data_IF_517494487006
#
_entry.id   IF_517494487006
#
_cell.length_a   1.000
_cell.length_b   1.000
_cell.length_c   1.000
_cell.angle_alpha   90.00
_cell.angle_beta   90.00
_cell.angle_gamma   90.00
#
_symmetry.space_group_name_H-M   'P 1'
#
loop_
_entity.id
_entity.type
_entity.pdbx_description
1 polymer ?
2 non-polymer ?
3 non-polymer ?
4 non-polymer ?
5 non-polymer ?
6 non-polymer ?
7 water ?
#
# COMPACT_ATOMS: atom_id res chain seq x y z
N UNK A 2 -5.46 -26.13 -3.83
CA UNK A 2 -5.80 -24.68 -3.82
C UNK A 2 -6.49 -24.33 -2.50
N UNK A 3 -5.73 -23.76 -1.55
CA UNK A 3 -6.26 -23.39 -0.21
C UNK A 3 -7.54 -22.54 -0.28
N UNK A 4 -8.54 -22.89 0.53
CA UNK A 4 -9.77 -22.10 0.60
C UNK A 4 -10.10 -21.58 2.03
N UNK A 5 -9.27 -21.95 2.99
CA UNK A 5 -9.45 -21.47 4.38
C UNK A 5 -8.19 -21.75 5.15
N UNK A 6 -7.99 -20.98 6.23
CA UNK A 6 -6.78 -21.06 7.01
C UNK A 6 -7.14 -21.43 8.41
N UNK A 7 -8.41 -21.72 8.65
CA UNK A 7 -8.91 -21.94 10.00
C UNK A 7 -9.74 -23.20 10.12
N UNK A 8 -10.45 -23.32 11.24
CA UNK A 8 -11.32 -24.47 11.45
C UNK A 8 -12.80 -24.17 11.14
N UNK A 9 -13.12 -22.94 10.74
CA UNK A 9 -14.51 -22.59 10.48
C UNK A 9 -14.94 -22.93 9.03
N UNK A 10 -15.79 -23.93 8.89
CA UNK A 10 -16.33 -24.31 7.56
C UNK A 10 -17.20 -23.19 6.94
N UNK A 11 -17.99 -22.50 7.76
CA UNK A 11 -18.77 -21.33 7.30
C UNK A 11 -17.88 -20.26 6.66
N UNK A 12 -16.68 -20.07 7.22
CA UNK A 12 -15.72 -19.11 6.66
C UNK A 12 -15.30 -19.29 5.20
N UNK A 13 -15.19 -20.54 4.75
CA UNK A 13 -14.74 -20.82 3.38
C UNK A 13 -15.67 -20.14 2.42
N UNK A 14 -16.96 -20.27 2.69
CA UNK A 14 -17.98 -19.65 1.87
C UNK A 14 -17.98 -18.13 2.03
N UNK A 15 -17.87 -17.68 3.26
CA UNK A 15 -17.89 -16.23 3.49
C UNK A 15 -16.69 -15.58 2.80
N UNK A 16 -15.55 -16.24 2.86
CA UNK A 16 -14.33 -15.69 2.29
C UNK A 16 -14.52 -15.61 0.79
N UNK A 17 -14.98 -16.72 0.17
CA UNK A 17 -15.14 -16.70 -1.29
C UNK A 17 -16.14 -15.64 -1.67
N UNK A 18 -17.15 -15.42 -0.80
CA UNK A 18 -18.10 -14.36 -1.03
C UNK A 18 -17.42 -13.00 -1.02
N UNK A 19 -16.68 -12.67 0.04
CA UNK A 19 -15.94 -11.39 0.00
C UNK A 19 -15.09 -11.27 -1.24
N UNK A 20 -14.39 -12.35 -1.62
CA UNK A 20 -13.45 -12.32 -2.73
C UNK A 20 -14.07 -12.11 -4.09
N UNK A 21 -15.40 -12.25 -4.20
CA UNK A 21 -16.04 -11.88 -5.46
C UNK A 21 -15.78 -10.40 -5.73
N UNK A 22 -15.44 -9.62 -4.70
CA UNK A 22 -15.14 -8.19 -4.93
C UNK A 22 -13.64 -7.82 -5.15
N UNK A 23 -12.82 -8.84 -5.37
CA UNK A 23 -11.38 -8.67 -5.66
C UNK A 23 -11.00 -7.55 -6.59
N UNK A 24 -11.75 -7.35 -7.69
CA UNK A 24 -11.39 -6.33 -8.70
C UNK A 24 -12.05 -4.98 -8.47
N UNK A 25 -12.64 -4.82 -7.31
CA UNK A 25 -13.41 -3.62 -7.03
C UNK A 25 -12.77 -2.78 -5.92
N UNK A 26 -12.87 -1.46 -6.06
CA UNK A 26 -12.41 -0.55 -5.02
C UNK A 26 -13.16 -0.81 -3.74
N UNK A 27 -14.38 -1.37 -3.86
CA UNK A 27 -15.20 -1.56 -2.69
C UNK A 27 -15.01 -2.84 -1.89
N UNK A 28 -14.09 -3.73 -2.30
CA UNK A 28 -13.69 -4.86 -1.46
C UNK A 28 -13.51 -4.46 0.02
N UNK A 29 -13.91 -5.33 0.95
CA UNK A 29 -13.75 -5.05 2.36
C UNK A 29 -12.69 -5.95 2.95
N UNK A 30 -11.47 -5.42 3.07
CA UNK A 30 -10.36 -6.22 3.59
C UNK A 30 -10.50 -6.58 5.06
N UNK A 31 -11.20 -5.79 5.86
CA UNK A 31 -11.40 -6.22 7.23
C UNK A 31 -12.19 -7.55 7.27
N UNK A 32 -13.17 -7.68 6.40
CA UNK A 32 -13.98 -8.90 6.38
C UNK A 32 -13.09 -10.08 5.93
N UNK A 33 -12.25 -9.81 4.92
CA UNK A 33 -11.31 -10.83 4.42
C UNK A 33 -10.44 -11.33 5.58
N UNK A 34 -9.96 -10.41 6.40
CA UNK A 34 -9.10 -10.80 7.49
C UNK A 34 -9.86 -11.67 8.46
N UNK A 35 -11.11 -11.29 8.70
CA UNK A 35 -11.96 -11.99 9.64
C UNK A 35 -12.27 -13.40 9.14
N UNK A 36 -12.46 -13.56 7.84
CA UNK A 36 -12.84 -14.88 7.36
C UNK A 36 -11.64 -15.76 6.99
N UNK A 37 -10.41 -15.27 7.20
CA UNK A 37 -9.18 -16.00 6.79
C UNK A 37 -8.29 -16.29 7.98
N UNK A 38 -8.84 -16.24 9.19
CA UNK A 38 -8.06 -16.45 10.39
C UNK A 38 -6.86 -15.52 10.47
N UNK A 39 -7.11 -14.26 10.15
CA UNK A 39 -6.08 -13.24 10.16
C UNK A 39 -4.93 -13.46 9.20
N UNK A 40 -5.30 -13.81 7.99
CA UNK A 40 -4.33 -13.98 6.92
C UNK A 40 -4.72 -13.15 5.71
N UNK A 41 -5.02 -11.85 5.97
CA UNK A 41 -5.49 -11.05 4.85
C UNK A 41 -4.42 -10.91 3.76
N UNK A 42 -3.16 -10.80 4.13
CA UNK A 42 -2.12 -10.56 3.16
C UNK A 42 -1.83 -11.83 2.34
N UNK A 43 -1.66 -12.95 3.03
CA UNK A 43 -1.56 -14.27 2.32
C UNK A 43 -2.71 -14.53 1.39
N UNK A 44 -3.95 -14.38 1.86
CA UNK A 44 -5.09 -14.72 1.02
C UNK A 44 -5.33 -13.74 -0.14
N UNK A 45 -5.21 -12.44 0.13
CA UNK A 45 -5.49 -11.51 -0.95
C UNK A 45 -4.41 -11.65 -2.06
N UNK A 46 -3.17 -11.88 -1.62
CA UNK A 46 -2.10 -12.04 -2.60
C UNK A 46 -2.32 -13.31 -3.45
N UNK A 47 -2.70 -14.38 -2.80
CA UNK A 47 -3.02 -15.64 -3.53
C UNK A 47 -4.17 -15.42 -4.52
N UNK A 48 -5.25 -14.75 -4.06
CA UNK A 48 -6.34 -14.36 -4.97
C UNK A 48 -5.92 -13.48 -6.14
N UNK A 49 -5.17 -12.42 -5.85
CA UNK A 49 -4.64 -11.55 -6.91
C UNK A 49 -3.79 -12.29 -7.90
N UNK A 50 -2.84 -13.10 -7.43
CA UNK A 50 -1.96 -13.81 -8.37
C UNK A 50 -2.72 -14.77 -9.27
N UNK A 51 -3.66 -15.52 -8.69
CA UNK A 51 -4.53 -16.40 -9.50
C UNK A 51 -5.41 -15.64 -10.45
N UNK A 52 -6.05 -14.58 -9.97
CA UNK A 52 -6.81 -13.71 -10.83
C UNK A 52 -6.01 -13.29 -12.07
N UNK A 53 -4.74 -12.94 -11.91
CA UNK A 53 -3.94 -12.43 -13.03
C UNK A 53 -3.11 -13.50 -13.72
N UNK A 54 -3.32 -14.76 -13.34
CA UNK A 54 -2.50 -15.86 -13.86
C UNK A 54 -0.99 -15.69 -13.71
N UNK A 55 -0.56 -15.01 -12.65
CA UNK A 55 0.84 -14.73 -12.43
C UNK A 55 1.64 -15.95 -11.96
N UNK A 56 1.01 -16.88 -11.23
CA UNK A 56 1.73 -18.10 -10.87
C UNK A 56 2.05 -18.90 -12.14
N UNK A 57 1.08 -18.98 -13.04
CA UNK A 57 1.33 -19.66 -14.30
C UNK A 57 2.32 -18.88 -15.18
N UNK A 58 2.08 -17.59 -15.38
CA UNK A 58 3.00 -16.81 -16.22
C UNK A 58 4.48 -16.91 -15.76
N UNK A 59 4.72 -16.87 -14.45
CA UNK A 59 6.08 -16.83 -13.91
C UNK A 59 6.55 -18.14 -13.30
N UNK A 60 5.77 -19.21 -13.53
CA UNK A 60 6.11 -20.58 -13.09
C UNK A 60 6.44 -20.56 -11.62
N UNK A 61 5.58 -19.87 -10.88
CA UNK A 61 5.70 -19.86 -9.42
C UNK A 61 4.88 -20.99 -8.82
N UNK A 62 5.55 -21.85 -8.07
CA UNK A 62 4.89 -22.89 -7.36
C UNK A 62 3.86 -22.32 -6.36
N UNK A 63 2.63 -22.84 -6.39
CA UNK A 63 1.62 -22.45 -5.37
C UNK A 63 2.10 -22.69 -3.95
N UNK A 64 2.81 -23.81 -3.76
CA UNK A 64 3.34 -24.13 -2.45
C UNK A 64 4.36 -23.13 -1.95
N UNK A 65 5.31 -22.77 -2.82
CA UNK A 65 6.35 -21.82 -2.46
C UNK A 65 5.70 -20.45 -2.20
N UNK A 66 4.73 -20.09 -3.06
CA UNK A 66 4.05 -18.81 -2.92
C UNK A 66 3.46 -18.64 -1.51
N UNK A 67 2.72 -19.66 -1.10
CA UNK A 67 2.01 -19.62 0.19
C UNK A 67 2.98 -19.55 1.34
N UNK A 68 4.08 -20.32 1.24
CA UNK A 68 5.08 -20.27 2.29
C UNK A 68 5.73 -18.91 2.38
N UNK A 69 6.08 -18.34 1.23
CA UNK A 69 6.69 -17.05 1.27
C UNK A 69 5.69 -16.06 1.85
N UNK A 70 4.46 -16.09 1.34
CA UNK A 70 3.51 -15.01 1.74
C UNK A 70 3.18 -15.15 3.22
N UNK A 71 2.99 -16.37 3.70
CA UNK A 71 2.76 -16.53 5.14
C UNK A 71 3.88 -15.96 5.97
N UNK A 72 5.12 -16.17 5.56
CA UNK A 72 6.22 -15.73 6.36
C UNK A 72 6.39 -14.17 6.24
N UNK A 73 6.18 -13.64 5.06
CA UNK A 73 6.16 -12.15 4.91
C UNK A 73 5.11 -11.58 5.87
N UNK A 74 3.91 -12.16 5.82
CA UNK A 74 2.82 -11.63 6.68
C UNK A 74 3.23 -11.72 8.14
N UNK A 75 3.84 -12.84 8.50
CA UNK A 75 4.39 -12.99 9.87
C UNK A 75 5.44 -11.97 10.28
N UNK A 76 6.07 -11.27 9.31
CA UNK A 76 7.04 -10.24 9.66
C UNK A 76 6.38 -8.82 9.82
N UNK A 77 5.10 -8.71 9.58
CA UNK A 77 4.32 -7.52 9.99
C UNK A 77 3.98 -7.77 11.46
N UNK A 78 4.03 -6.71 12.26
CA UNK A 78 3.78 -6.77 13.70
C UNK A 78 2.28 -6.67 13.92
N UNK A 79 1.65 -7.70 14.49
CA UNK A 79 0.20 -7.65 14.67
C UNK A 79 -0.13 -6.66 15.81
N UNK A 80 0.86 -6.33 16.61
CA UNK A 80 0.68 -5.33 17.71
C UNK A 80 0.91 -3.87 17.33
N UNK A 81 1.13 -3.63 16.06
CA UNK A 81 1.23 -2.27 15.54
C UNK A 81 -0.15 -1.98 14.96
N UNK A 82 -0.75 -0.86 15.36
CA UNK A 82 -2.16 -0.68 15.10
C UNK A 82 -2.54 -0.47 13.63
N UNK A 83 -1.69 0.19 12.87
CA UNK A 83 -2.01 0.51 11.51
C UNK A 83 -1.07 -0.18 10.49
N UNK A 84 0.24 0.03 10.67
CA UNK A 84 1.23 -0.54 9.78
C UNK A 84 1.45 -2.05 10.04
N UNK A 85 0.37 -2.82 9.86
CA UNK A 85 0.40 -4.28 10.05
C UNK A 85 -0.04 -4.97 8.75
N UNK A 86 -0.19 -6.29 8.76
CA UNK A 86 -0.47 -6.96 7.48
C UNK A 86 -1.81 -6.63 6.81
N UNK A 87 -2.80 -6.14 7.57
CA UNK A 87 -4.05 -5.73 6.96
C UNK A 87 -3.84 -4.50 6.04
N UNK A 88 -3.02 -3.54 6.49
CA UNK A 88 -2.64 -2.41 5.66
C UNK A 88 -1.91 -2.85 4.41
N UNK A 89 -0.93 -3.75 4.58
CA UNK A 89 -0.23 -4.28 3.42
C UNK A 89 -1.22 -4.97 2.44
N UNK A 90 -2.14 -5.80 2.96
CA UNK A 90 -3.17 -6.49 2.12
C UNK A 90 -4.00 -5.46 1.33
N UNK A 91 -4.42 -4.42 2.04
CA UNK A 91 -5.18 -3.33 1.43
C UNK A 91 -4.40 -2.64 0.35
N UNK A 92 -3.10 -2.34 0.59
CA UNK A 92 -2.35 -1.59 -0.41
C UNK A 92 -2.15 -2.51 -1.61
N UNK A 93 -1.95 -3.78 -1.34
CA UNK A 93 -1.76 -4.70 -2.50
C UNK A 93 -3.05 -4.83 -3.33
N UNK A 94 -4.18 -5.02 -2.67
CA UNK A 94 -5.48 -5.15 -3.39
C UNK A 94 -5.83 -3.84 -4.09
N UNK A 95 -5.52 -2.70 -3.46
CA UNK A 95 -5.77 -1.41 -4.14
C UNK A 95 -4.88 -1.21 -5.36
N UNK A 96 -3.63 -1.65 -5.28
CA UNK A 96 -2.75 -1.61 -6.44
C UNK A 96 -3.29 -2.50 -7.56
N UNK A 97 -3.78 -3.67 -7.17
CA UNK A 97 -4.37 -4.60 -8.17
C UNK A 97 -5.52 -3.95 -8.95
N UNK A 98 -6.34 -3.20 -8.27
CA UNK A 98 -7.42 -2.45 -8.93
C UNK A 98 -6.92 -1.32 -9.87
N UNK A 99 -5.95 -0.52 -9.42
CA UNK A 99 -5.44 0.60 -10.19
C UNK A 99 -4.71 0.10 -11.41
N UNK A 100 -4.11 -1.08 -11.32
CA UNK A 100 -3.41 -1.67 -12.45
C UNK A 100 -4.39 -1.90 -13.63
N UNK A 101 -5.66 -2.15 -13.33
CA UNK A 101 -6.67 -2.41 -14.38
C UNK A 101 -7.47 -1.21 -14.86
N UNK A 102 -7.14 -0.02 -14.37
CA UNK A 102 -7.86 1.17 -14.79
C UNK A 102 -7.84 1.29 -16.34
N UNK A 103 -8.98 1.64 -16.95
CA UNK A 103 -8.98 1.53 -18.42
C UNK A 103 -7.87 2.35 -19.13
N UNK A 104 -7.59 3.54 -18.61
CA UNK A 104 -6.59 4.45 -19.19
C UNK A 104 -5.18 3.84 -19.33
N UNK A 105 -4.91 2.77 -18.56
CA UNK A 105 -3.61 2.11 -18.56
C UNK A 105 -3.69 0.73 -19.16
N UNK A 106 -4.85 0.40 -19.72
CA UNK A 106 -5.00 -0.90 -20.38
C UNK A 106 -3.85 -1.15 -21.34
N UNK A 107 -3.31 -2.37 -21.28
CA UNK A 107 -2.18 -2.83 -22.10
C UNK A 107 -0.86 -2.09 -21.97
N UNK A 108 -0.79 -1.07 -21.11
CA UNK A 108 0.45 -0.33 -20.91
C UNK A 108 1.60 -1.18 -20.32
N UNK A 109 1.33 -1.96 -19.28
CA UNK A 109 2.40 -2.59 -18.49
C UNK A 109 2.66 -4.03 -18.84
N UNK A 110 3.93 -4.45 -18.79
CA UNK A 110 4.29 -5.85 -18.98
C UNK A 110 3.86 -6.66 -17.77
N UNK A 111 3.90 -7.98 -17.91
CA UNK A 111 3.56 -8.87 -16.81
C UNK A 111 4.57 -8.73 -15.68
N UNK A 112 5.83 -8.46 -16.03
CA UNK A 112 6.88 -8.31 -15.03
C UNK A 112 6.66 -7.05 -14.21
N UNK A 113 6.20 -5.98 -14.87
CA UNK A 113 5.87 -4.74 -14.18
C UNK A 113 4.65 -4.87 -13.27
N UNK A 114 3.64 -5.62 -13.74
CA UNK A 114 2.47 -5.92 -12.94
C UNK A 114 2.86 -6.68 -11.66
N UNK A 115 3.68 -7.69 -11.85
CA UNK A 115 4.21 -8.52 -10.77
C UNK A 115 4.99 -7.65 -9.79
N UNK A 116 5.92 -6.83 -10.31
CA UNK A 116 6.77 -5.97 -9.48
C UNK A 116 5.90 -5.07 -8.61
N UNK A 117 4.89 -4.48 -9.24
CA UNK A 117 4.04 -3.54 -8.54
C UNK A 117 3.25 -4.18 -7.38
N UNK A 118 2.66 -5.34 -7.64
CA UNK A 118 1.89 -6.02 -6.60
C UNK A 118 2.81 -6.52 -5.48
N UNK A 119 3.97 -7.07 -5.84
CA UNK A 119 4.95 -7.49 -4.83
C UNK A 119 5.47 -6.30 -3.97
N UNK A 120 5.79 -5.19 -4.61
CA UNK A 120 6.17 -3.96 -3.91
C UNK A 120 5.11 -3.57 -2.87
N UNK A 121 3.83 -3.52 -3.31
CA UNK A 121 2.76 -3.20 -2.37
C UNK A 121 2.74 -4.18 -1.13
N UNK A 122 2.87 -5.48 -1.41
CA UNK A 122 2.87 -6.51 -0.36
C UNK A 122 3.94 -6.32 0.70
N UNK A 123 5.14 -5.96 0.25
CA UNK A 123 6.30 -5.83 1.11
C UNK A 123 6.52 -4.42 1.71
N UNK A 124 5.78 -3.44 1.23
CA UNK A 124 6.27 -2.05 1.32
C UNK A 124 6.35 -1.55 2.77
N UNK A 125 5.67 -2.22 3.71
CA UNK A 125 5.73 -1.80 5.15
C UNK A 125 6.19 -2.95 6.07
N UNK A 126 6.81 -4.02 5.54
CA UNK A 126 7.08 -5.18 6.42
C UNK A 126 8.05 -4.87 7.58
N UNK A 127 7.77 -5.44 8.76
CA UNK A 127 8.57 -5.25 9.93
C UNK A 127 8.59 -3.79 10.39
N UNK A 128 7.51 -3.09 10.09
CA UNK A 128 7.36 -1.70 10.60
C UNK A 128 7.15 -1.73 12.15
N UNK A 129 7.92 -0.92 12.87
CA UNK A 129 7.82 -0.95 14.32
C UNK A 129 6.75 0.00 14.85
N UNK A 130 6.08 0.73 13.97
CA UNK A 130 4.94 1.57 14.41
C UNK A 130 5.35 2.94 14.95
N UNK A 131 6.57 3.35 14.64
CA UNK A 131 7.00 4.74 14.89
C UNK A 131 7.61 5.28 13.61
N UNK A 132 7.70 6.59 13.50
CA UNK A 132 8.13 7.22 12.24
C UNK A 132 9.66 7.20 12.01
N UNK A 133 10.08 7.51 10.78
CA UNK A 133 11.51 7.68 10.51
C UNK A 133 12.14 8.71 11.45
N UNK A 134 11.46 9.84 11.60
CA UNK A 134 12.02 10.86 12.46
C UNK A 134 12.20 10.38 13.90
N UNK A 135 11.23 9.64 14.46
CA UNK A 135 11.37 9.06 15.77
C UNK A 135 12.60 8.10 15.83
N UNK A 136 12.79 7.29 14.79
CA UNK A 136 13.99 6.45 14.78
C UNK A 136 15.31 7.21 14.73
N UNK A 137 15.36 8.29 13.96
CA UNK A 137 16.53 9.12 13.80
C UNK A 137 16.80 9.81 15.13
N UNK A 138 15.76 10.36 15.74
CA UNK A 138 15.89 11.12 17.01
C UNK A 138 16.31 10.26 18.21
N UNK A 139 16.02 8.96 18.16
CA UNK A 139 16.28 8.06 19.26
C UNK A 139 17.58 7.25 19.07
N UNK A 140 18.28 7.58 18.02
CA UNK A 140 19.51 6.89 17.63
C UNK A 140 19.32 5.41 17.55
N UNK A 141 18.21 5.01 16.92
CA UNK A 141 17.85 3.62 16.84
C UNK A 141 18.85 2.83 15.98
N UNK A 142 18.80 1.52 16.15
CA UNK A 142 19.68 0.64 15.36
C UNK A 142 19.40 0.81 13.86
N UNK A 143 18.13 0.87 13.49
CA UNK A 143 17.77 1.10 12.09
C UNK A 143 18.35 2.43 11.54
N UNK A 144 18.27 3.52 12.30
CA UNK A 144 18.78 4.78 11.79
C UNK A 144 20.30 4.79 11.65
N UNK A 145 20.98 4.04 12.53
CA UNK A 145 22.44 3.91 12.45
C UNK A 145 22.78 3.02 11.26
N UNK A 146 21.96 1.99 11.02
CA UNK A 146 22.20 1.14 9.83
C UNK A 146 22.06 1.93 8.52
N UNK A 147 21.06 2.81 8.46
CA UNK A 147 20.68 3.42 7.21
C UNK A 147 21.05 4.90 7.09
N UNK A 148 21.84 5.41 8.04
CA UNK A 148 22.36 6.75 7.90
C UNK A 148 21.28 7.80 7.75
N UNK A 149 20.19 7.55 8.47
CA UNK A 149 19.02 8.48 8.60
C UNK A 149 18.25 8.70 7.31
N UNK A 150 18.56 7.95 6.27
CA UNK A 150 17.92 8.15 4.95
C UNK A 150 16.94 7.05 4.59
N UNK A 151 15.68 7.44 4.43
CA UNK A 151 14.56 6.51 4.13
C UNK A 151 14.75 5.25 4.97
N UNK A 152 14.85 5.47 6.29
CA UNK A 152 15.25 4.39 7.23
C UNK A 152 14.30 3.21 7.12
N UNK A 153 12.99 3.43 7.32
CA UNK A 153 12.06 2.29 7.32
C UNK A 153 11.96 1.67 5.92
N UNK A 154 11.95 2.54 4.90
CA UNK A 154 11.68 2.07 3.53
C UNK A 154 12.79 1.18 3.05
N UNK A 155 14.04 1.54 3.38
CA UNK A 155 15.18 0.67 3.09
C UNK A 155 15.01 -0.65 3.86
N UNK A 156 14.58 -0.54 5.12
CA UNK A 156 14.42 -1.76 5.94
C UNK A 156 13.37 -2.68 5.37
N UNK A 157 12.24 -2.14 4.90
CA UNK A 157 11.13 -2.97 4.43
C UNK A 157 11.61 -3.75 3.18
N UNK A 158 12.37 -3.05 2.34
CA UNK A 158 12.93 -3.70 1.13
C UNK A 158 13.90 -4.81 1.53
N UNK A 159 14.78 -4.53 2.47
CA UNK A 159 15.80 -5.51 2.90
C UNK A 159 15.13 -6.76 3.44
N UNK A 160 14.10 -6.59 4.27
CA UNK A 160 13.40 -7.80 4.77
C UNK A 160 12.70 -8.59 3.63
N UNK A 161 12.04 -7.87 2.72
CA UNK A 161 11.20 -8.52 1.71
C UNK A 161 12.18 -9.31 0.83
N UNK A 162 13.33 -8.75 0.53
CA UNK A 162 14.27 -9.47 -0.41
C UNK A 162 15.07 -10.55 0.26
N UNK A 163 15.44 -10.31 1.53
CA UNK A 163 16.09 -11.33 2.33
C UNK A 163 15.26 -12.57 2.50
N UNK A 164 13.93 -12.44 2.53
CA UNK A 164 13.10 -13.62 2.74
C UNK A 164 13.09 -14.57 1.52
N UNK A 165 13.51 -14.05 0.37
CA UNK A 165 13.52 -14.85 -0.86
C UNK A 165 14.78 -15.66 -0.97
N UNK A 166 15.69 -15.49 -0.03
CA UNK A 166 17.02 -16.14 -0.13
C UNK A 166 16.93 -17.62 0.12
N UNK A 167 16.04 -18.02 1.03
CA UNK A 167 15.86 -19.42 1.33
C UNK A 167 15.10 -20.13 0.20
N UNK A 168 15.71 -21.14 -0.40
CA UNK A 168 15.11 -21.90 -1.50
C UNK A 168 13.62 -22.18 -1.31
N UNK A 169 13.25 -22.61 -0.12
CA UNK A 169 11.87 -22.98 0.18
C UNK A 169 10.87 -21.83 -0.03
N UNK A 170 11.37 -20.59 -0.07
CA UNK A 170 10.50 -19.42 -0.16
C UNK A 170 10.80 -18.60 -1.45
N UNK A 171 11.65 -19.11 -2.35
CA UNK A 171 12.03 -18.26 -3.50
C UNK A 171 11.00 -18.27 -4.61
N UNK A 172 10.01 -17.41 -4.50
CA UNK A 172 8.95 -17.30 -5.49
C UNK A 172 9.44 -16.83 -6.87
N UNK A 173 10.65 -16.27 -6.94
CA UNK A 173 11.19 -15.74 -8.22
C UNK A 173 12.22 -16.66 -8.87
N UNK A 174 12.29 -17.88 -8.38
CA UNK A 174 13.28 -18.87 -8.80
C UNK A 174 13.34 -19.09 -10.33
N UNK A 175 12.16 -19.11 -10.96
CA UNK A 175 12.07 -19.39 -12.40
C UNK A 175 11.99 -18.15 -13.25
N UNK A 176 12.24 -16.97 -12.68
CA UNK A 176 12.46 -15.80 -13.52
C UNK A 176 13.87 -15.94 -14.07
N UNK A 177 14.15 -15.29 -15.19
CA UNK A 177 15.53 -15.32 -15.66
C UNK A 177 16.34 -14.34 -14.83
N UNK A 178 17.65 -14.45 -14.90
CA UNK A 178 18.54 -13.52 -14.22
C UNK A 178 18.26 -12.07 -14.56
N UNK A 179 18.01 -11.78 -15.83
CA UNK A 179 17.66 -10.41 -16.23
C UNK A 179 16.28 -9.98 -15.75
N UNK A 180 15.33 -10.90 -15.74
CA UNK A 180 14.02 -10.63 -15.18
C UNK A 180 14.14 -10.24 -13.68
N UNK A 181 14.87 -11.06 -12.93
CA UNK A 181 15.05 -10.81 -11.49
C UNK A 181 15.70 -9.45 -11.22
N UNK A 182 16.74 -9.15 -11.98
CA UNK A 182 17.39 -7.87 -11.90
C UNK A 182 16.48 -6.69 -12.24
N UNK A 183 15.66 -6.80 -13.28
CA UNK A 183 14.75 -5.70 -13.56
C UNK A 183 13.67 -5.61 -12.46
N UNK A 184 13.15 -6.75 -12.03
CA UNK A 184 12.11 -6.72 -11.00
C UNK A 184 12.68 -6.03 -9.74
N UNK A 185 13.88 -6.41 -9.34
CA UNK A 185 14.47 -5.83 -8.09
C UNK A 185 14.63 -4.33 -8.20
N UNK A 186 15.14 -3.88 -9.34
CA UNK A 186 15.20 -2.43 -9.56
C UNK A 186 13.84 -1.73 -9.46
N UNK A 187 12.78 -2.27 -10.09
CA UNK A 187 11.45 -1.63 -10.01
C UNK A 187 10.87 -1.57 -8.59
N UNK A 188 11.04 -2.66 -7.87
CA UNK A 188 10.44 -2.77 -6.52
C UNK A 188 11.15 -1.83 -5.56
N UNK A 189 12.47 -1.76 -5.68
CA UNK A 189 13.28 -0.87 -4.84
C UNK A 189 12.79 0.56 -5.11
N UNK A 190 12.61 0.86 -6.39
CA UNK A 190 12.16 2.21 -6.77
C UNK A 190 10.78 2.52 -6.18
N UNK A 191 9.86 1.57 -6.28
CA UNK A 191 8.52 1.78 -5.81
C UNK A 191 8.43 1.90 -4.32
N UNK A 192 9.14 1.03 -3.61
CA UNK A 192 9.04 1.11 -2.14
C UNK A 192 9.66 2.38 -1.59
N UNK A 193 10.82 2.75 -2.10
CA UNK A 193 11.46 3.98 -1.60
C UNK A 193 10.61 5.20 -1.85
N UNK A 194 9.85 5.18 -2.95
CA UNK A 194 8.86 6.22 -3.22
C UNK A 194 7.68 6.36 -2.26
N UNK A 195 7.48 5.40 -1.32
CA UNK A 195 6.43 5.46 -0.34
C UNK A 195 6.88 6.33 0.85
N UNK A 196 8.16 6.76 0.87
CA UNK A 196 8.64 7.63 1.97
C UNK A 196 7.97 9.00 1.85
N UNK A 197 7.21 9.37 2.87
CA UNK A 197 6.40 10.63 2.78
C UNK A 197 7.29 11.85 2.57
N UNK A 198 8.56 11.74 2.97
CA UNK A 198 9.47 12.86 2.80
C UNK A 198 9.75 13.13 1.29
N UNK A 199 9.39 12.19 0.42
CA UNK A 199 9.56 12.30 -1.00
C UNK A 199 8.26 12.71 -1.73
N UNK A 200 7.19 12.90 -1.00
CA UNK A 200 5.88 13.01 -1.62
C UNK A 200 5.76 14.33 -2.40
N UNK A 201 6.18 15.42 -1.77
CA UNK A 201 6.00 16.74 -2.46
C UNK A 201 6.71 16.70 -3.79
N UNK A 202 7.91 16.14 -3.84
CA UNK A 202 8.63 16.06 -5.09
C UNK A 202 8.10 15.04 -6.11
N UNK A 203 7.57 13.93 -5.59
CA UNK A 203 6.93 12.95 -6.42
C UNK A 203 5.72 13.56 -7.13
N UNK A 204 4.92 14.30 -6.36
CA UNK A 204 3.70 14.91 -6.85
C UNK A 204 4.06 15.96 -7.91
N UNK A 205 5.01 16.84 -7.57
CA UNK A 205 5.51 17.85 -8.53
C UNK A 205 5.83 17.21 -9.86
N UNK A 206 6.60 16.11 -9.82
CA UNK A 206 6.99 15.44 -11.04
C UNK A 206 5.78 14.76 -11.71
N UNK A 207 4.79 14.41 -10.90
CA UNK A 207 3.58 13.80 -11.43
C UNK A 207 2.71 14.86 -12.15
N UNK A 208 2.41 15.96 -11.45
CA UNK A 208 1.69 17.12 -12.02
C UNK A 208 2.38 17.51 -13.30
N UNK A 209 3.71 17.44 -13.28
CA UNK A 209 4.50 17.74 -14.48
C UNK A 209 4.15 16.83 -15.64
N UNK A 210 4.24 15.51 -15.46
CA UNK A 210 3.96 14.59 -16.59
C UNK A 210 2.48 14.51 -17.04
N UNK A 211 1.55 14.90 -16.15
CA UNK A 211 0.13 14.98 -16.50
C UNK A 211 -0.02 16.08 -17.55
N UNK A 212 0.72 17.18 -17.37
CA UNK A 212 0.76 18.28 -18.34
C UNK A 212 1.05 17.81 -19.77
N UNK A 213 2.03 16.95 -19.98
CA UNK A 213 2.43 16.59 -21.34
C UNK A 213 1.98 15.20 -21.72
N UNK A 214 0.94 14.72 -21.05
CA UNK A 214 0.44 13.36 -21.24
C UNK A 214 -0.16 13.23 -22.62
N UNK A 215 0.09 12.09 -23.25
CA UNK A 215 -0.41 11.83 -24.58
C UNK A 215 -1.40 10.66 -24.62
N UNK A 216 -2.67 10.98 -24.37
CA UNK A 216 -3.78 10.03 -24.51
C UNK A 216 -4.00 9.71 -25.99
N UNK A 217 -3.80 8.44 -26.36
CA UNK A 217 -4.01 7.99 -27.74
C UNK A 217 -5.50 7.97 -28.14
N UNK A 218 -5.77 7.86 -29.44
CA UNK A 218 -7.14 7.90 -29.97
C UNK A 218 -8.11 7.04 -29.14
N UNK A 219 -7.77 5.77 -28.95
CA UNK A 219 -8.61 4.84 -28.19
C UNK A 219 -8.81 5.18 -26.70
N UNK A 220 -8.16 6.24 -26.21
CA UNK A 220 -8.33 6.66 -24.83
C UNK A 220 -7.30 6.10 -23.86
N UNK A 221 -6.26 5.43 -24.38
CA UNK A 221 -5.20 4.87 -23.54
C UNK A 221 -3.95 5.76 -23.52
N UNK A 222 -3.44 6.04 -22.32
CA UNK A 222 -2.19 6.79 -22.19
C UNK A 222 -1.03 6.10 -22.91
N UNK A 223 -0.22 6.93 -23.55
CA UNK A 223 0.95 6.49 -24.25
C UNK A 223 2.09 6.69 -23.27
N UNK A 224 2.68 5.58 -22.85
CA UNK A 224 3.82 5.61 -21.95
C UNK A 224 4.79 4.67 -22.63
N UNK A 225 5.73 5.26 -23.36
CA UNK A 225 6.49 4.52 -24.36
C UNK A 225 7.83 4.00 -23.84
N UNK A 226 8.50 4.77 -22.98
CA UNK A 226 9.75 4.32 -22.37
C UNK A 226 9.60 3.82 -20.92
N UNK A 227 10.58 3.03 -20.48
CA UNK A 227 10.64 2.57 -19.08
C UNK A 227 10.51 3.70 -18.07
N UNK A 228 11.24 4.79 -18.30
CA UNK A 228 11.20 5.91 -17.38
C UNK A 228 9.79 6.36 -17.10
N UNK A 229 8.95 6.39 -18.13
CA UNK A 229 7.58 6.89 -17.93
C UNK A 229 6.74 5.83 -17.24
N UNK A 230 7.00 4.58 -17.55
CA UNK A 230 6.26 3.47 -16.98
C UNK A 230 6.52 3.32 -15.48
N UNK A 231 7.78 3.28 -15.09
CA UNK A 231 8.08 3.22 -13.64
C UNK A 231 7.63 4.49 -12.89
N UNK A 232 7.55 5.65 -13.56
CA UNK A 232 7.02 6.82 -12.85
C UNK A 232 5.51 6.71 -12.54
N UNK A 233 4.74 6.19 -13.49
CA UNK A 233 3.32 5.95 -13.18
C UNK A 233 3.22 4.87 -12.09
N UNK A 234 4.01 3.80 -12.21
CA UNK A 234 3.97 2.70 -11.21
C UNK A 234 4.32 3.18 -9.80
N UNK A 235 5.39 3.96 -9.70
CA UNK A 235 5.76 4.47 -8.40
C UNK A 235 4.66 5.36 -7.84
N UNK A 236 3.97 6.12 -8.70
CA UNK A 236 2.88 6.96 -8.21
C UNK A 236 1.63 6.15 -7.83
N UNK A 237 1.36 5.10 -8.59
CA UNK A 237 0.25 4.19 -8.33
C UNK A 237 0.36 3.55 -6.93
N UNK A 238 1.54 3.02 -6.62
CA UNK A 238 1.71 2.35 -5.33
C UNK A 238 1.57 3.41 -4.23
N UNK A 239 2.11 4.62 -4.46
CA UNK A 239 1.96 5.75 -3.52
C UNK A 239 0.48 6.08 -3.31
N UNK A 240 -0.29 6.12 -4.39
CA UNK A 240 -1.74 6.42 -4.31
C UNK A 240 -2.45 5.32 -3.55
N UNK A 241 -2.09 4.06 -3.84
CA UNK A 241 -2.66 2.93 -3.13
C UNK A 241 -2.36 3.03 -1.64
N UNK A 242 -1.12 3.38 -1.31
CA UNK A 242 -0.69 3.58 0.10
C UNK A 242 -1.55 4.66 0.72
N UNK A 243 -1.85 5.71 -0.03
CA UNK A 243 -2.64 6.82 0.51
C UNK A 243 -4.09 6.75 0.01
N UNK A 244 -4.68 5.55 -0.04
CA UNK A 244 -6.04 5.37 -0.57
C UNK A 244 -7.14 5.33 0.48
N UNK A 245 -6.81 5.26 1.79
CA UNK A 245 -7.84 5.06 2.81
C UNK A 245 -8.99 6.11 2.72
N UNK A 246 -8.63 7.40 2.49
CA UNK A 246 -9.71 8.43 2.49
C UNK A 246 -10.61 8.40 1.26
N UNK A 247 -10.19 7.65 0.24
CA UNK A 247 -10.98 7.46 -0.98
C UNK A 247 -11.88 6.20 -0.93
N UNK A 248 -11.87 5.48 0.19
CA UNK A 248 -12.70 4.26 0.28
C UNK A 248 -14.00 4.67 0.90
N UNK A 249 -14.95 3.75 0.96
CA UNK A 249 -16.23 4.04 1.58
C UNK A 249 -15.99 4.55 3.00
N UNK A 250 -16.84 5.47 3.44
CA UNK A 250 -16.68 6.06 4.76
C UNK A 250 -16.60 5.02 5.88
N UNK A 251 -17.42 3.98 5.79
CA UNK A 251 -17.36 2.85 6.72
C UNK A 251 -15.93 2.31 6.90
N UNK A 252 -15.22 2.16 5.80
CA UNK A 252 -13.86 1.61 5.84
C UNK A 252 -12.89 2.70 6.31
N UNK A 253 -13.00 3.87 5.70
CA UNK A 253 -12.10 5.00 6.05
C UNK A 253 -12.10 5.26 7.54
N UNK A 254 -13.27 5.21 8.16
CA UNK A 254 -13.30 5.47 9.60
C UNK A 254 -12.52 4.44 10.39
N UNK A 255 -12.60 3.17 10.00
CA UNK A 255 -11.85 2.10 10.70
C UNK A 255 -10.33 2.27 10.54
N UNK A 256 -9.91 2.67 9.36
CA UNK A 256 -8.50 3.01 9.10
C UNK A 256 -8.03 4.19 9.97
N UNK A 257 -8.87 5.23 10.06
CA UNK A 257 -8.54 6.39 10.93
C UNK A 257 -8.34 6.00 12.35
N UNK A 258 -9.23 5.14 12.90
CA UNK A 258 -9.08 4.64 14.25
C UNK A 258 -7.70 4.03 14.45
N UNK A 259 -7.28 3.24 13.44
CA UNK A 259 -5.99 2.56 13.58
C UNK A 259 -4.80 3.50 13.51
N UNK A 260 -4.78 4.39 12.53
CA UNK A 260 -3.61 5.26 12.38
C UNK A 260 -3.50 6.16 13.61
N UNK A 261 -4.66 6.60 14.15
CA UNK A 261 -4.57 7.49 15.35
C UNK A 261 -4.09 6.73 16.56
N UNK A 262 -4.49 5.45 16.69
CA UNK A 262 -4.03 4.64 17.79
C UNK A 262 -2.49 4.55 17.67
N UNK A 263 -2.00 4.25 16.45
CA UNK A 263 -0.53 4.12 16.27
C UNK A 263 0.20 5.46 16.59
N UNK A 264 -0.26 6.55 15.99
CA UNK A 264 0.32 7.90 16.21
C UNK A 264 0.32 8.23 17.69
N UNK A 265 -0.84 8.09 18.33
CA UNK A 265 -0.89 8.43 19.75
C UNK A 265 -0.01 7.51 20.61
N UNK A 266 0.21 6.27 20.15
CA UNK A 266 1.16 5.45 20.86
C UNK A 266 2.61 5.97 20.73
N UNK A 267 2.98 6.47 19.57
CA UNK A 267 4.28 7.13 19.42
C UNK A 267 4.40 8.32 20.37
N UNK A 268 3.37 9.18 20.39
CA UNK A 268 3.34 10.29 21.34
C UNK A 268 3.58 9.84 22.77
N UNK A 269 2.99 8.72 23.18
CA UNK A 269 3.20 8.23 24.50
C UNK A 269 4.66 7.86 24.73
N UNK A 270 5.27 7.17 23.75
CA UNK A 270 6.69 6.81 23.84
C UNK A 270 7.58 8.04 23.93
N UNK A 271 7.29 9.05 23.12
CA UNK A 271 8.02 10.30 23.19
C UNK A 271 7.93 10.88 24.60
N UNK A 272 6.71 10.99 25.13
CA UNK A 272 6.51 11.59 26.47
C UNK A 272 7.36 10.86 27.48
N UNK A 273 7.20 9.54 27.49
CA UNK A 273 7.93 8.58 28.29
C UNK A 273 9.44 8.81 28.23
N UNK A 274 9.96 9.22 27.07
CA UNK A 274 11.40 9.44 26.90
C UNK A 274 11.81 10.86 27.16
N UNK A 275 10.88 11.69 27.61
CA UNK A 275 11.16 13.09 27.82
C UNK A 275 11.51 13.77 26.53
N UNK A 276 11.03 13.22 25.42
CA UNK A 276 11.30 13.82 24.14
C UNK A 276 10.26 14.86 23.92
N UNK A 277 10.50 15.71 22.93
CA UNK A 277 9.49 16.65 22.47
C UNK A 277 8.35 15.87 21.76
N UNK A 278 7.07 16.13 22.13
CA UNK A 278 5.93 15.41 21.51
C UNK A 278 5.64 15.97 20.11
N UNK A 279 5.52 15.10 19.12
CA UNK A 279 5.17 15.55 17.76
C UNK A 279 3.67 15.89 17.75
N UNK A 280 3.30 17.11 17.34
CA UNK A 280 1.92 17.60 17.60
C UNK A 280 0.78 16.62 17.30
N UNK A 281 0.81 15.98 16.12
CA UNK A 281 -0.26 15.05 15.72
C UNK A 281 -0.21 13.70 16.45
N UNK A 282 0.81 13.51 17.28
CA UNK A 282 0.93 12.28 18.07
C UNK A 282 0.50 12.50 19.46
N UNK A 283 0.08 13.72 19.78
CA UNK A 283 -0.24 14.01 21.18
C UNK A 283 -1.74 13.78 21.46
N UNK A 284 -2.07 12.72 22.19
CA UNK A 284 -3.46 12.34 22.36
C UNK A 284 -4.19 13.40 23.22
N UNK A 285 -3.43 14.14 24.03
CA UNK A 285 -4.02 15.17 24.90
C UNK A 285 -4.45 16.44 24.21
N UNK A 286 -4.04 16.64 22.96
CA UNK A 286 -4.32 17.91 22.29
C UNK A 286 -4.78 17.76 20.83
N UNK A 287 -4.34 16.72 20.11
CA UNK A 287 -4.62 16.64 18.67
C UNK A 287 -6.08 16.28 18.35
N UNK A 288 -6.65 16.92 17.34
CA UNK A 288 -8.01 16.58 16.91
C UNK A 288 -7.96 15.58 15.77
N UNK A 289 -8.47 14.39 16.05
CA UNK A 289 -8.58 13.34 15.02
C UNK A 289 -9.23 13.89 13.77
N UNK A 290 -10.36 14.58 13.95
CA UNK A 290 -11.10 15.11 12.81
C UNK A 290 -10.36 16.17 11.98
N UNK A 291 -9.73 17.15 12.64
CA UNK A 291 -8.92 18.12 11.91
C UNK A 291 -7.74 17.43 11.24
N UNK A 292 -7.17 16.46 11.92
CA UNK A 292 -6.04 15.73 11.33
C UNK A 292 -6.42 15.10 9.98
N UNK A 293 -7.64 14.56 9.82
CA UNK A 293 -8.04 14.01 8.51
C UNK A 293 -8.42 15.09 7.48
N UNK A 294 -9.11 16.14 7.95
CA UNK A 294 -9.37 17.25 7.04
C UNK A 294 -8.08 17.80 6.45
N UNK A 295 -7.08 18.03 7.31
CA UNK A 295 -5.81 18.56 6.86
C UNK A 295 -5.06 17.60 5.98
N UNK A 296 -5.02 16.34 6.43
CA UNK A 296 -4.44 15.24 5.63
C UNK A 296 -5.02 15.22 4.23
N UNK A 297 -6.35 15.28 4.11
CA UNK A 297 -6.97 15.30 2.79
C UNK A 297 -6.65 16.57 2.00
N UNK A 298 -6.87 17.73 2.63
CA UNK A 298 -6.68 19.00 1.95
C UNK A 298 -5.27 19.17 1.42
N UNK A 299 -4.30 18.83 2.27
CA UNK A 299 -2.91 19.10 1.99
C UNK A 299 -2.13 17.99 1.30
N UNK A 300 -2.57 16.74 1.47
CA UNK A 300 -1.84 15.62 0.89
C UNK A 300 -2.69 14.72 0.00
N UNK A 301 -3.76 14.15 0.52
CA UNK A 301 -4.44 13.12 -0.28
C UNK A 301 -5.17 13.67 -1.53
N UNK A 302 -5.94 14.75 -1.35
CA UNK A 302 -6.65 15.32 -2.50
C UNK A 302 -5.75 15.81 -3.63
N UNK A 303 -4.64 16.52 -3.32
CA UNK A 303 -3.79 16.96 -4.42
C UNK A 303 -3.15 15.83 -5.22
N UNK A 304 -2.81 14.75 -4.51
CA UNK A 304 -2.34 13.55 -5.15
C UNK A 304 -3.44 12.92 -6.02
N UNK A 305 -4.60 12.70 -5.44
CA UNK A 305 -5.67 11.98 -6.17
C UNK A 305 -6.26 12.81 -7.31
N UNK A 306 -6.39 14.12 -7.06
CA UNK A 306 -6.80 15.03 -8.15
C UNK A 306 -5.83 14.97 -9.33
N UNK A 307 -4.54 14.81 -9.04
CA UNK A 307 -3.55 14.69 -10.08
C UNK A 307 -3.57 13.30 -10.72
N UNK A 308 -3.73 12.25 -9.90
CA UNK A 308 -3.86 10.92 -10.49
C UNK A 308 -5.12 10.92 -11.41
N UNK A 309 -6.24 11.39 -10.85
CA UNK A 309 -7.52 11.42 -11.57
C UNK A 309 -7.34 12.14 -12.90
N UNK A 310 -6.70 13.29 -12.83
CA UNK A 310 -6.34 14.05 -14.00
C UNK A 310 -5.58 13.21 -15.01
N UNK A 311 -4.68 12.35 -14.53
CA UNK A 311 -3.90 11.50 -15.43
C UNK A 311 -4.71 10.36 -16.09
N UNK A 312 -5.70 9.82 -15.38
CA UNK A 312 -6.45 8.65 -15.86
C UNK A 312 -7.91 8.96 -16.25
N UNK A 313 -8.24 10.25 -16.32
CA UNK A 313 -9.56 10.71 -16.76
C UNK A 313 -10.23 9.76 -17.74
N UNK A 314 -11.53 9.48 -17.52
CA UNK A 314 -12.28 9.90 -16.35
C UNK A 314 -12.34 8.76 -15.32
N UNK A 315 -11.40 7.82 -15.40
CA UNK A 315 -11.41 6.61 -14.55
C UNK A 315 -11.67 6.88 -13.06
N UNK A 316 -11.06 7.94 -12.52
CA UNK A 316 -10.99 8.10 -11.08
C UNK A 316 -12.01 9.08 -10.52
N UNK A 317 -13.00 9.43 -11.33
CA UNK A 317 -13.98 10.40 -10.88
C UNK A 317 -14.76 9.99 -9.63
N UNK A 318 -15.21 8.73 -9.52
CA UNK A 318 -15.97 8.34 -8.32
C UNK A 318 -15.07 8.34 -7.08
N UNK A 319 -13.79 8.13 -7.29
CA UNK A 319 -12.85 8.10 -6.17
C UNK A 319 -12.77 9.48 -5.55
N UNK A 320 -12.59 10.48 -6.42
CA UNK A 320 -12.60 11.89 -6.03
C UNK A 320 -13.85 12.34 -5.30
N UNK A 321 -15.01 11.88 -5.80
CA UNK A 321 -16.27 12.30 -5.20
C UNK A 321 -16.38 11.70 -3.85
N UNK A 322 -15.88 10.46 -3.69
CA UNK A 322 -15.92 9.81 -2.39
C UNK A 322 -15.00 10.55 -1.41
N UNK A 323 -13.82 10.87 -1.88
CA UNK A 323 -12.83 11.59 -1.09
C UNK A 323 -13.44 12.88 -0.57
N UNK A 324 -14.00 13.65 -1.50
CA UNK A 324 -14.62 14.92 -1.15
C UNK A 324 -15.80 14.74 -0.22
N UNK A 325 -16.66 13.76 -0.47
CA UNK A 325 -17.67 13.42 0.51
C UNK A 325 -17.08 13.08 1.88
N UNK A 326 -16.02 12.25 1.93
CA UNK A 326 -15.40 11.90 3.21
C UNK A 326 -14.76 13.10 3.98
N UNK A 327 -14.08 13.94 3.23
CA UNK A 327 -13.51 15.21 3.70
C UNK A 327 -14.64 16.00 4.38
N UNK A 328 -15.74 16.18 3.65
CA UNK A 328 -16.94 16.87 4.16
C UNK A 328 -17.48 16.26 5.43
N UNK A 329 -17.41 14.92 5.56
CA UNK A 329 -17.95 14.29 6.75
C UNK A 329 -17.11 14.58 7.99
N UNK A 330 -15.78 14.56 7.84
CA UNK A 330 -14.86 14.86 8.96
C UNK A 330 -14.98 16.32 9.41
N UNK A 331 -15.01 17.22 8.44
CA UNK A 331 -15.17 18.66 8.69
C UNK A 331 -16.43 18.83 9.52
N UNK A 332 -17.52 18.26 9.02
CA UNK A 332 -18.79 18.39 9.71
C UNK A 332 -18.70 17.81 11.11
N UNK A 333 -17.68 16.99 11.37
CA UNK A 333 -17.50 16.41 12.73
C UNK A 333 -16.71 17.32 13.69
N UNK A 334 -16.14 18.39 13.15
CA UNK A 334 -15.42 19.39 13.99
C UNK A 334 -16.46 20.39 14.56
N UNK A 335 -16.55 20.51 15.88
CA UNK A 335 -17.70 21.29 16.36
C UNK A 335 -17.68 22.78 15.96
N UNK A 336 -16.52 23.31 15.59
CA UNK A 336 -16.42 24.72 15.22
C UNK A 336 -16.59 24.97 13.72
N UNK A 337 -17.15 26.13 13.39
CA UNK A 337 -17.31 26.56 12.00
C UNK A 337 -15.96 26.63 11.31
#
# INVERSE_FOLDING_TARGET
MSISRFGVNTENEDHLAKELEDLNKWGLNIFNVAGYSHNRPLTCIMYAIFQERDLLKTFRISSDTFITYMMTLEDHYHSDVAYHNSLHAADVAQSTHVLLSTPALDAVFTDLEILAAIFAAAIHDVDHPGVSNQFLINTNSELALMYNDESVLENHHLAVGFKLLQEEHCDIFMNLTKKQRQTLRKMVIDMVLATDMSKHMSLLADLKTMVETKKVTSSGVLLLDNYTDRIQVLRNMVHCADLSNPTKSLELYRQWTDRIMEEFFQQGDKERERGMEISPMCDKHTASVEKSQVGFIDYIVHPLWETWADLVQPDAQDILDTLEDNRNWYQAMIPQAPAPPLDEQNRDCQGLM
#
